data_IF_357907154251
#
_entry.id   IF_357907154251
#
_cell.length_a   1.000
_cell.length_b   1.000
_cell.length_c   1.000
_cell.angle_alpha   90.00
_cell.angle_beta   90.00
_cell.angle_gamma   90.00
#
_symmetry.space_group_name_H-M   'P 1'
#
loop_
_entity.id
_entity.type
_entity.pdbx_description
1 polymer ?
#
# COMPACT_ATOMS: atom_id res chain seq x y z
N UNK A 1 19.13 5.98 23.08
CA UNK A 1 18.32 6.88 24.04
C UNK A 1 17.36 7.50 23.83
N UNK A 2 17.04 8.30 22.01
CA UNK A 2 15.54 8.80 22.05
C UNK A 2 14.60 7.58 21.84
N UNK A 3 15.38 6.72 21.10
CA UNK A 3 13.98 5.64 20.62
C UNK A 3 14.06 4.45 21.83
N UNK A 4 14.51 4.68 22.87
CA UNK A 4 14.48 3.73 24.33
C UNK A 4 13.21 4.62 25.22
N UNK A 5 12.16 3.54 25.63
CA UNK A 5 11.02 4.57 25.99
C UNK A 5 11.75 4.55 27.95
N UNK A 6 12.59 4.38 28.12
CA UNK A 6 13.22 4.74 29.63
C UNK A 6 14.36 5.76 29.45
N UNK A 7 14.72 6.69 29.94
CA UNK A 7 15.87 7.36 30.35
C UNK A 7 16.85 7.53 31.83
N UNK A 8 18.35 6.65 31.60
CA UNK A 8 18.78 6.46 32.73
C UNK A 8 19.80 7.36 32.61
N UNK A 9 19.75 8.11 33.87
CA UNK A 9 21.00 9.29 34.26
C UNK A 9 21.57 8.46 35.16
N UNK A 10 22.96 9.47 35.28
CA UNK A 10 24.35 8.89 35.62
C UNK A 10 24.06 8.84 37.26
N UNK A 11 22.78 9.23 37.84
CA UNK A 11 22.51 8.85 39.16
C UNK A 11 21.53 7.39 39.41
N UNK A 12 21.34 6.48 38.76
CA UNK A 12 20.33 5.78 38.52
C UNK A 12 19.28 5.95 38.62
N UNK A 13 18.93 7.09 38.50
CA UNK A 13 17.57 7.50 38.12
C UNK A 13 16.78 7.17 36.67
N UNK A 14 15.59 6.57 36.94
CA UNK A 14 15.10 5.93 35.54
C UNK A 14 13.54 6.96 35.40
N UNK A 15 13.64 7.75 34.15
CA UNK A 15 12.77 8.66 34.19
C UNK A 15 11.97 8.00 32.71
N UNK A 16 10.76 8.35 32.10
CA UNK A 16 9.88 8.07 31.58
C UNK A 16 10.52 8.60 30.01
N UNK A 17 10.89 8.19 29.01
CA UNK A 17 10.57 8.95 27.81
C UNK A 17 10.00 9.70 27.35
N UNK A 18 9.89 10.81 27.60
CA UNK A 18 8.39 11.89 26.71
C UNK A 18 8.23 11.96 25.15
N UNK A 19 9.80 12.33 24.34
CA UNK A 19 10.02 12.09 22.87
C UNK A 19 9.51 10.45 22.23
N UNK A 20 9.62 9.58 23.18
CA UNK A 20 9.52 8.23 22.39
C UNK A 20 7.52 8.16 23.09
N UNK A 21 7.33 8.54 24.31
CA UNK A 21 5.95 8.72 24.40
C UNK A 21 5.02 9.61 23.12
N UNK A 22 5.52 10.29 22.64
CA UNK A 22 4.56 11.32 21.77
C UNK A 22 4.93 10.11 20.23
N UNK A 23 5.86 10.00 20.02
CA UNK A 23 6.42 9.02 18.79
C UNK A 23 5.55 7.97 19.07
N UNK A 24 5.46 7.21 19.91
CA UNK A 24 5.36 5.51 20.31
C UNK A 24 3.61 6.22 20.16
N UNK A 25 2.72 6.70 20.79
CA UNK A 25 1.20 7.50 20.80
C UNK A 25 0.66 7.66 19.47
N UNK A 26 1.73 8.13 18.33
CA UNK A 26 1.15 8.59 17.37
C UNK A 26 0.73 10.30 17.48
N UNK A 27 0.70 10.53 18.80
CA UNK A 27 0.21 11.78 19.17
C UNK A 27 1.02 12.90 18.53
N UNK A 28 2.46 12.82 18.36
CA UNK A 28 3.66 13.63 17.66
C UNK A 28 4.52 12.95 16.98
N UNK A 29 5.45 13.50 16.21
CA UNK A 29 6.58 13.17 15.46
C UNK A 29 6.37 11.95 14.86
N UNK A 30 7.33 11.19 13.99
CA UNK A 30 7.70 9.92 13.48
C UNK A 30 9.26 9.48 13.79
N UNK A 31 9.33 8.26 13.76
CA UNK A 31 11.14 8.07 13.73
C UNK A 31 11.72 8.55 13.04
N UNK A 32 11.02 9.16 11.59
CA UNK A 32 12.03 9.74 10.74
C UNK A 32 12.60 11.21 11.13
N UNK A 33 11.51 11.79 11.86
CA UNK A 33 12.28 13.30 12.35
C UNK A 33 12.68 13.00 13.77
N UNK A 34 12.76 12.06 14.33
CA UNK A 34 13.32 11.24 15.45
C UNK A 34 15.03 11.25 15.18
N UNK A 35 15.32 10.26 13.74
CA UNK A 35 16.54 10.37 13.60
C UNK A 35 16.95 11.44 13.08
N UNK A 36 16.32 12.07 12.01
CA UNK A 36 16.65 14.03 11.99
C UNK A 36 17.27 14.96 13.35
N UNK A 37 16.49 14.84 13.86
CA UNK A 37 17.11 15.14 15.76
C UNK A 37 18.16 15.13 16.10
N UNK A 38 18.54 13.86 16.33
CA UNK A 38 19.47 13.07 16.84
C UNK A 38 20.50 12.05 16.41
N UNK A 39 20.18 11.67 15.45
CA UNK A 39 20.85 10.84 14.02
C UNK A 39 21.77 11.66 13.13
N UNK A 40 20.89 11.60 11.68
CA UNK A 40 21.31 11.53 10.72
C UNK A 40 20.54 12.24 9.94
N UNK A 41 20.31 13.57 9.29
CA UNK A 41 19.57 13.75 8.30
C UNK A 41 19.36 13.34 7.14
N UNK A 42 20.40 12.67 5.99
CA UNK A 42 20.26 11.57 5.26
C UNK A 42 20.64 12.40 4.19
N UNK A 43 20.12 11.83 2.30
CA UNK A 43 19.77 12.22 1.35
C UNK A 43 18.81 13.61 1.07
N UNK A 44 19.28 14.53 0.52
CA UNK A 44 17.85 15.67 0.09
C UNK A 44 17.74 15.07 -1.09
N UNK A 45 16.57 15.34 -2.23
CA UNK A 45 15.86 15.34 -2.99
C UNK A 45 16.00 16.88 -3.51
N UNK A 46 16.57 17.06 -4.78
CA UNK A 46 16.08 18.50 -5.54
C UNK A 46 14.55 19.28 -5.88
N UNK A 47 14.19 19.84 -6.43
CA UNK A 47 12.78 20.40 -6.68
C UNK A 47 12.63 19.48 -7.98
N UNK A 48 13.51 18.98 -8.40
CA UNK A 48 13.52 18.54 -9.66
C UNK A 48 13.22 17.04 -9.65
N UNK A 49 13.32 16.32 -8.47
CA UNK A 49 13.24 14.97 -7.96
C UNK A 49 14.73 14.33 -8.02
N UNK A 50 15.86 14.68 -8.73
CA UNK A 50 17.19 14.78 -8.51
C UNK A 50 17.50 14.17 -7.15
N UNK A 51 18.56 13.17 -6.51
CA UNK A 51 18.80 13.29 -5.57
C UNK A 51 20.49 13.71 -5.44
N UNK A 52 20.81 14.33 -4.31
CA UNK A 52 22.34 15.07 -4.26
C UNK A 52 23.01 14.17 -3.62
N UNK A 53 24.12 13.65 -4.40
CA UNK A 53 25.13 12.78 -4.02
C UNK A 53 25.50 12.73 -2.27
N UNK A 54 25.67 14.28 -1.80
CA UNK A 54 26.41 14.28 -0.58
C UNK A 54 25.21 14.08 0.36
N UNK A 55 25.27 13.10 1.81
CA UNK A 55 24.74 13.03 2.15
C UNK A 55 25.07 14.01 2.99
N UNK A 56 24.04 14.74 4.39
CA UNK A 56 23.89 15.55 5.36
C UNK A 56 24.19 14.54 6.61
N UNK A 57 25.06 14.63 7.29
CA UNK A 57 25.62 13.59 8.32
C UNK A 57 25.43 14.31 9.45
N UNK A 58 25.31 15.58 9.50
CA UNK A 58 24.83 16.05 11.00
C UNK A 58 23.59 16.05 11.25
N UNK A 59 23.41 16.32 12.17
CA UNK A 59 21.69 16.33 12.61
C UNK A 59 20.98 17.68 13.30
N UNK A 60 20.25 17.80 13.65
CA UNK A 60 19.73 19.25 13.56
C UNK A 60 20.04 19.77 15.47
N UNK A 61 20.61 18.25 16.47
CA UNK A 61 20.96 18.81 17.62
C UNK A 61 22.06 19.67 17.58
N UNK A 62 23.32 18.56 16.75
CA UNK A 62 24.53 19.29 16.43
C UNK A 62 24.36 20.59 15.70
N UNK A 63 23.74 20.91 14.85
CA UNK A 63 23.87 22.06 13.86
C UNK A 63 24.45 21.85 12.80
N UNK A 64 23.53 22.10 11.65
CA UNK A 64 24.73 22.49 10.12
C UNK A 64 25.40 23.12 9.91
N UNK A 65 26.61 22.52 9.04
CA UNK A 65 27.30 22.73 8.03
C UNK A 65 27.11 24.21 7.09
N UNK A 66 27.46 24.70 7.02
CA UNK A 66 26.95 26.13 6.20
C UNK A 66 26.25 25.32 4.59
N UNK A 67 27.68 24.39 3.93
CA UNK A 67 27.16 23.43 2.90
C UNK A 67 26.40 22.38 2.58
N UNK A 68 26.01 21.69 3.93
CA UNK A 68 24.85 20.91 4.26
C UNK A 68 23.48 21.99 4.60
N UNK A 69 23.66 22.66 5.34
CA UNK A 69 22.50 23.82 5.35
C UNK A 69 21.83 24.06 3.71
N UNK A 70 22.92 24.59 3.23
CA UNK A 70 22.32 25.47 1.21
C UNK A 70 21.97 23.98 0.89
N UNK A 71 22.25 22.56 0.88
CA UNK A 71 21.60 21.04 0.78
C UNK A 71 20.14 21.22 1.37
N UNK A 72 20.25 21.06 2.22
CA UNK A 72 19.13 21.41 3.14
C UNK A 72 17.55 22.18 2.98
N UNK A 73 18.53 23.53 1.98
CA UNK A 73 17.00 24.20 1.26
C UNK A 73 16.52 23.63 -0.08
N UNK A 74 17.14 23.23 -0.56
CA UNK A 74 16.62 22.22 -1.82
C UNK A 74 15.27 21.33 -1.66
N UNK A 75 15.33 20.67 -0.10
CA UNK A 75 14.19 19.80 0.35
C UNK A 75 13.41 20.96 0.94
N UNK A 76 13.69 21.93 1.81
CA UNK A 76 12.47 22.53 2.34
C UNK A 76 11.86 23.50 0.99
N UNK A 77 12.82 24.24 0.05
CA UNK A 77 11.64 24.82 -1.14
C UNK A 77 11.08 23.03 -1.83
N UNK A 78 11.30 22.03 -2.00
CA UNK A 78 10.63 21.30 -2.61
C UNK A 78 9.33 21.02 -1.68
N UNK A 79 9.38 21.16 -0.18
CA UNK A 79 8.59 20.41 0.33
C UNK A 79 7.31 21.44 -0.13
N UNK A 80 7.86 22.99 0.16
CA UNK A 80 6.60 24.11 0.03
C UNK A 80 6.24 23.73 -1.27
N UNK A 81 6.68 23.83 -2.69
CA UNK A 81 5.83 23.37 -3.37
C UNK A 81 5.27 22.35 -3.44
N UNK A 82 5.63 21.35 -3.64
CA UNK A 82 4.79 19.71 -3.28
C UNK A 82 3.94 20.39 -2.01
N UNK A 83 3.42 20.90 -1.45
CA UNK A 83 2.53 20.88 -0.37
C UNK A 83 1.34 21.81 -1.11
N UNK A 84 1.87 22.97 -1.83
CA UNK A 84 1.35 23.59 -2.72
C UNK A 84 0.30 23.35 -3.72
N UNK A 85 0.79 22.60 -4.36
CA UNK A 85 0.32 21.60 -5.59
C UNK A 85 -0.93 20.81 -5.11
N UNK A 86 -0.20 19.77 -4.37
CA UNK A 86 -0.87 18.61 -3.27
C UNK A 86 -2.28 19.25 -2.95
N UNK A 87 -2.16 20.52 -2.36
CA UNK A 87 -3.40 20.82 -1.50
C UNK A 87 -4.60 21.03 -2.67
N UNK A 88 -4.12 21.70 -3.86
CA UNK A 88 -4.78 21.92 -5.04
C UNK A 88 -5.46 20.38 -5.56
N UNK A 89 -4.87 19.61 -5.99
CA UNK A 89 -5.30 18.27 -6.40
C UNK A 89 -5.58 17.85 -5.30
N UNK A 90 -5.73 17.40 -3.96
CA UNK A 90 -6.49 17.29 -2.86
C UNK A 90 -8.03 17.73 -3.00
N UNK A 91 -8.00 19.10 -3.40
CA UNK A 91 -9.10 19.84 -2.94
C UNK A 91 -10.56 19.07 -4.04
N UNK A 92 -9.48 19.18 -5.35
CA UNK A 92 -10.11 18.90 -6.66
C UNK A 92 -10.62 17.47 -6.89
N UNK A 93 -9.88 16.58 -6.25
CA UNK A 93 -10.11 15.10 -6.11
C UNK A 93 -11.62 14.93 -4.98
N UNK A 94 -11.24 15.52 -3.92
CA UNK A 94 -12.66 15.79 -3.22
C UNK A 94 -14.20 16.23 -3.69
N UNK A 95 -13.74 17.04 -4.53
CA UNK A 95 -15.04 17.66 -5.23
C UNK A 95 -15.56 16.77 -6.02
N UNK A 96 -14.96 16.07 -6.90
CA UNK A 96 -15.15 14.98 -8.00
C UNK A 96 -15.41 13.47 -7.23
N UNK A 97 -14.57 13.12 -5.91
CA UNK A 97 -15.77 12.15 -5.01
C UNK A 97 -17.40 12.51 -4.74
N UNK A 98 -17.63 14.12 -4.00
CA UNK A 98 -18.34 14.50 -4.00
C UNK A 98 -19.76 14.77 -5.01
N UNK A 99 -18.84 15.30 -6.16
CA UNK A 99 -20.14 15.21 -7.66
C UNK A 99 -20.53 13.59 -7.96
N UNK A 100 -19.80 12.74 -7.81
CA UNK A 100 -19.98 11.42 -8.38
C UNK A 100 -20.76 10.46 -7.08
N UNK A 101 -20.52 10.63 -5.81
CA UNK A 101 -21.37 10.19 -4.64
C UNK A 101 -22.62 11.19 -4.35
N UNK A 102 -22.56 12.15 -4.44
CA UNK A 102 -23.88 12.90 -4.18
C UNK A 102 -25.39 12.08 -4.38
N UNK A 103 -25.56 11.05 -5.11
CA UNK A 103 -26.65 10.53 -5.54
C UNK A 103 -26.73 8.74 -4.47
N UNK A 104 -25.63 8.81 -4.22
CA UNK A 104 -25.35 7.67 -3.36
C UNK A 104 -26.04 7.64 -1.97
N UNK A 105 -27.39 7.74 -1.71
CA UNK A 105 -28.22 7.75 -0.35
C UNK A 105 -28.77 6.50 0.01
N UNK A 106 -29.29 5.91 1.22
CA UNK A 106 -30.17 5.02 2.14
C UNK A 106 -31.39 5.21 1.10
N UNK A 107 -32.13 4.68 0.32
CA UNK A 107 -33.18 4.73 0.06
C UNK A 107 -34.02 3.61 -0.02
N UNK A 108 -34.08 2.91 0.46
CA UNK A 108 -34.81 1.50 1.23
C UNK A 108 -34.31 1.01 2.41
N UNK A 109 -35.34 0.65 3.12
CA UNK A 109 -34.73 -0.06 4.51
C UNK A 109 -33.83 -1.63 3.30
N UNK A 110 -35.03 -2.68 2.85
CA UNK A 110 -34.21 -3.66 2.30
C UNK A 110 -34.02 -3.97 0.84
N UNK A 111 -32.88 -4.19 -0.31
CA UNK A 111 -33.23 -4.49 -1.73
C UNK A 111 -33.69 -5.55 -1.55
N UNK A 112 -33.87 -5.96 -3.23
CA UNK A 112 -34.75 -7.57 -3.66
C UNK A 112 -33.19 -8.46 -2.67
N UNK A 113 -34.05 -9.40 -1.78
CA UNK A 113 -33.78 -10.17 -1.20
C UNK A 113 -32.74 -11.63 -2.48
N UNK A 114 -33.33 -11.80 -3.65
CA UNK A 114 -33.27 -12.85 -4.84
C UNK A 114 -32.01 -11.97 -5.56
N UNK A 115 -31.82 -11.15 -5.42
CA UNK A 115 -30.67 -10.30 -6.28
C UNK A 115 -29.48 -10.03 -5.43
N UNK A 116 -30.10 -9.74 -3.74
CA UNK A 116 -28.74 -9.63 -3.23
C UNK A 116 -27.85 -10.64 -3.30
N UNK A 117 -26.26 -10.42 -3.04
CA UNK A 117 -25.60 -11.43 -3.18
C UNK A 117 -24.57 -11.01 -1.61
N UNK A 118 -23.77 -11.81 -1.02
CA UNK A 118 -22.95 -12.12 -0.02
C UNK A 118 -21.38 -11.49 -0.24
N UNK A 119 -20.93 -11.26 0.38
CA UNK A 119 -18.87 -10.61 0.20
C UNK A 119 -18.57 -11.95 1.41
N UNK A 120 -17.53 -12.44 1.47
CA UNK A 120 -16.68 -13.20 2.14
C UNK A 120 -15.63 -12.58 2.58
N UNK A 121 -15.78 -12.04 3.97
CA UNK A 121 -14.47 -11.41 4.56
C UNK A 121 -13.51 -12.33 5.58
N UNK A 122 -12.38 -12.19 5.11
CA UNK A 122 -11.04 -13.05 5.80
C UNK A 122 -10.76 -11.81 6.57
N UNK A 123 -9.03 -11.84 7.82
CA UNK A 123 -8.43 -11.46 8.31
C UNK A 123 -7.72 -11.14 7.12
N UNK A 124 -6.87 -10.17 6.97
CA UNK A 124 -5.60 -9.89 6.41
C UNK A 124 -4.45 -9.96 7.41
N UNK A 125 -3.74 -10.94 6.14
CA UNK A 125 -2.59 -11.38 6.87
C UNK A 125 -1.19 -11.21 5.62
N UNK A 126 -0.42 -10.34 6.36
CA UNK A 126 0.36 -9.94 5.40
C UNK A 126 2.30 -10.12 6.46
N UNK A 127 2.66 -10.96 5.90
CA UNK A 127 4.27 -11.32 6.30
C UNK A 127 4.05 -12.41 7.73
N UNK A 128 3.06 -13.24 7.64
CA UNK A 128 2.80 -14.00 9.15
C UNK A 128 2.10 -12.92 9.84
N UNK A 129 2.14 -11.78 9.51
CA UNK A 129 1.48 -10.97 11.30
C UNK A 129 -0.39 -10.29 10.57
N UNK A 130 -1.05 -11.06 11.66
CA UNK A 130 -2.19 -10.44 11.51
C UNK A 130 -2.48 -8.83 11.47
N UNK A 131 -2.45 -8.26 10.21
CA UNK A 131 -2.38 -6.85 10.05
C UNK A 131 -3.93 -6.04 10.50
N UNK A 132 -4.90 -7.01 10.01
CA UNK A 132 -6.87 -6.35 10.39
C UNK A 132 -6.80 -7.50 11.05
N UNK A 133 -7.84 -8.23 11.94
CA UNK A 133 -8.28 -8.96 12.54
C UNK A 133 -10.28 -9.10 11.40
N UNK A 134 -10.60 -10.10 11.53
CA UNK A 134 -11.59 -10.28 11.57
C UNK A 134 -12.62 -9.51 11.79
N UNK A 135 -12.90 -9.57 13.17
CA UNK A 135 -13.61 -8.66 14.02
C UNK A 135 -13.51 -7.12 13.28
N UNK A 136 -12.62 -6.56 13.57
CA UNK A 136 -12.59 -4.60 12.90
C UNK A 136 -13.16 -4.68 11.56
N UNK A 137 -13.26 -6.23 10.90
CA UNK A 137 -13.30 -5.96 9.28
C UNK A 137 -15.09 -6.13 9.34
N UNK A 138 -15.41 -7.24 10.41
CA UNK A 138 -16.81 -7.26 10.06
C UNK A 138 -17.98 -6.42 11.20
N UNK A 139 -17.53 -5.81 11.81
CA UNK A 139 -17.90 -4.67 12.35
C UNK A 139 -18.81 -3.77 12.09
N UNK A 140 -19.95 -3.58 12.81
CA UNK A 140 -21.07 -3.01 12.02
C UNK A 140 -21.55 -3.02 10.49
N UNK A 141 -21.59 -4.57 9.89
CA UNK A 141 -21.85 -5.33 8.89
C UNK A 141 -23.00 -5.69 9.37
N UNK A 142 -23.84 -6.13 8.16
CA UNK A 142 -24.94 -7.52 8.48
C UNK A 142 -24.51 -8.34 7.79
N UNK A 143 -24.97 -9.31 8.65
CA UNK A 143 -24.56 -10.67 8.30
C UNK A 143 -25.84 -11.43 7.24
N UNK A 144 -25.15 -12.28 6.13
CA UNK A 144 -26.02 -12.57 4.87
C UNK A 144 -25.88 -14.18 5.19
N UNK A 145 -25.47 -15.19 6.10
CA UNK A 145 -25.80 -16.46 7.20
C UNK A 145 -25.17 -16.46 7.76
N UNK A 146 -25.75 -17.79 8.59
CA UNK A 146 -25.64 -17.98 10.38
C UNK A 146 -23.76 -18.63 10.01
N UNK A 147 -23.60 -17.64 11.13
CA UNK A 147 -21.90 -17.84 12.01
C UNK A 147 -22.20 -19.15 12.45
N UNK A 148 -21.57 -20.18 12.00
CA UNK A 148 -21.76 -21.60 13.40
C UNK A 148 -19.83 -21.63 14.05
N UNK A 149 -19.72 -22.12 15.13
CA UNK A 149 -18.62 -22.21 15.31
C UNK A 149 -17.82 -23.58 14.80
N UNK A 150 -16.85 -23.33 14.64
CA UNK A 150 -16.05 -24.36 13.31
C UNK A 150 -16.01 -26.08 14.37
N UNK A 151 -15.88 -25.68 15.52
CA UNK A 151 -15.69 -27.01 16.33
C UNK A 151 -17.17 -27.64 16.74
N UNK A 152 -17.78 -26.80 17.37
CA UNK A 152 -19.12 -27.50 17.81
C UNK A 152 -20.25 -27.28 17.08
N UNK A 153 -20.11 -26.60 15.89
CA UNK A 153 -21.36 -26.47 14.81
C UNK A 153 -22.12 -25.47 15.27
N UNK A 154 -22.40 -25.28 16.24
CA UNK A 154 -23.69 -24.72 16.94
C UNK A 154 -23.44 -23.13 15.89
N UNK A 155 -24.59 -22.31 15.86
CA UNK A 155 -24.98 -21.07 15.61
C UNK A 155 -24.97 -20.12 16.52
N UNK A 156 -23.39 -19.78 16.49
CA UNK A 156 -23.07 -18.27 17.46
C UNK A 156 -23.91 -16.70 16.64
N UNK A 157 -24.10 -17.01 15.77
CA UNK A 157 -24.64 -15.66 15.03
C UNK A 157 -25.87 -16.03 14.53
N UNK A 158 -26.72 -15.63 14.11
CA UNK A 158 -27.96 -15.58 13.57
C UNK A 158 -27.79 -14.83 11.96
N UNK A 159 -28.65 -15.53 10.61
CA UNK A 159 -29.00 -14.61 9.28
C UNK A 159 -29.12 -12.83 9.54
N UNK A 160 -29.37 -11.83 9.05
CA UNK A 160 -29.53 -11.02 9.24
C UNK A 160 -29.28 -10.03 10.32
N UNK A 161 -28.96 -10.25 11.24
CA UNK A 161 -28.25 -9.21 12.44
C UNK A 161 -27.39 -8.37 12.21
N UNK A 162 -27.19 -7.26 12.65
CA UNK A 162 -26.28 -6.50 12.87
C UNK A 162 -25.07 -6.85 13.87
N UNK A 163 -23.52 -6.93 13.34
CA UNK A 163 -22.58 -7.25 14.11
C UNK A 163 -22.33 -6.16 15.05
N UNK A 164 -22.28 -6.20 16.41
CA UNK A 164 -22.06 -5.16 17.81
C UNK A 164 -20.69 -5.63 18.38
N UNK A 165 -19.74 -4.88 19.15
CA UNK A 165 -19.09 -5.31 19.92
C UNK A 165 -18.80 -6.48 20.24
N UNK A 166 -19.84 -7.18 21.47
CA UNK A 166 -19.80 -8.52 21.55
C UNK A 166 -20.07 -9.33 21.03
N UNK A 167 -21.06 -9.59 19.75
CA UNK A 167 -20.37 -10.67 18.54
C UNK A 167 -20.00 -10.62 17.90
N UNK A 168 -18.61 -9.47 17.70
CA UNK A 168 -17.39 -9.43 17.42
C UNK A 168 -16.37 -10.51 18.51
N UNK A 169 -16.46 -10.54 20.04
CA UNK A 169 -15.72 -11.45 21.26
C UNK A 169 -16.22 -12.57 20.56
N UNK A 170 -17.56 -13.04 20.36
CA UNK A 170 -17.74 -14.24 20.20
C UNK A 170 -16.92 -15.09 18.70
N UNK A 171 -16.70 -13.59 17.72
CA UNK A 171 -16.33 -14.55 16.84
C UNK A 171 -14.98 -14.77 17.00
N UNK A 172 -14.39 -13.89 17.68
CA UNK A 172 -12.73 -14.13 17.69
C UNK A 172 -12.61 -14.83 18.69
N UNK A 173 -13.34 -15.37 20.21
CA UNK A 173 -13.43 -17.05 21.09
C UNK A 173 -13.93 -17.81 20.33
N UNK A 174 -14.27 -17.80 19.15
CA UNK A 174 -14.89 -19.00 18.65
C UNK A 174 -13.91 -20.00 17.49
N UNK A 175 -12.90 -18.78 17.05
CA UNK A 175 -11.51 -18.92 16.12
C UNK A 175 -12.50 -18.97 14.20
N UNK A 176 -13.80 -18.25 14.40
CA UNK A 176 -14.05 -18.34 12.72
C UNK A 176 -13.17 -17.17 11.65
N UNK A 177 -12.86 -17.90 11.01
CA UNK A 177 -11.81 -17.72 9.66
C UNK A 177 -12.64 -16.64 8.74
N UNK A 178 -13.68 -17.01 8.25
CA UNK A 178 -14.00 -16.06 7.00
C UNK A 178 -15.76 -16.10 7.50
N UNK A 179 -16.29 -14.82 6.82
CA UNK A 179 -17.96 -14.23 7.65
C UNK A 179 -18.41 -13.67 6.41
N UNK A 180 -19.73 -13.92 5.59
CA UNK A 180 -20.19 -13.91 4.75
C UNK A 180 -20.69 -12.58 4.88
N UNK A 181 -20.71 -11.70 4.80
CA UNK A 181 -21.83 -10.31 5.05
C UNK A 181 -22.35 -9.70 3.99
N UNK A 182 -23.25 -9.09 3.60
CA UNK A 182 -23.55 -7.92 2.92
C UNK A 182 -23.11 -6.71 2.85
N UNK A 183 -22.80 -6.67 1.19
CA UNK A 183 -21.78 -5.16 0.76
C UNK A 183 -22.58 -3.79 -0.02
N UNK A 184 -22.42 -2.86 -0.31
CA UNK A 184 -22.74 -1.93 -0.74
C UNK A 184 -22.39 -2.32 -1.73
N UNK A 185 -21.15 -3.29 -2.46
CA UNK A 185 -20.85 -3.29 -3.50
C UNK A 185 -22.01 -4.27 -4.62
N UNK A 186 -22.27 -5.14 -3.57
CA UNK A 186 -23.87 -6.09 -3.87
C UNK A 186 -25.08 -5.70 -3.77
N UNK A 187 -25.38 -4.59 -3.14
CA UNK A 187 -26.70 -3.75 -3.42
C UNK A 187 -27.43 -4.44 -4.58
N UNK A 188 -28.45 -4.84 -4.52
CA UNK A 188 -29.24 -5.04 -5.74
C UNK A 188 -30.73 -3.82 -6.00
N UNK A 189 -30.34 -2.19 -5.17
CA UNK A 189 -30.58 -1.31 -5.40
C UNK A 189 -30.48 -0.54 -6.23
N UNK A 190 -31.43 -0.24 -7.73
CA UNK A 190 -31.23 0.95 -8.59
C UNK A 190 -30.42 2.41 -8.45
N UNK A 191 -30.57 2.49 -7.26
CA UNK A 191 -30.78 3.71 -7.27
C UNK A 191 -30.56 4.05 -5.36
N UNK A 192 -28.98 4.28 -5.12
CA UNK A 192 -29.02 4.70 -3.97
C UNK A 192 -28.74 3.23 -3.56
N UNK A 193 -28.49 2.77 -1.72
CA UNK A 193 -28.73 1.32 -1.42
C UNK A 193 -29.22 1.35 0.05
N UNK A 194 -29.63 0.08 0.12
CA UNK A 194 -30.14 -0.45 1.18
C UNK A 194 -29.78 0.08 2.81
N UNK A 195 -30.67 -0.15 3.59
CA UNK A 195 -29.92 -0.11 4.84
C UNK A 195 -28.73 -1.44 5.28
N UNK A 196 -29.76 -2.62 5.58
CA UNK A 196 -29.25 -3.76 5.46
C UNK A 196 -27.75 -3.73 4.73
N UNK A 197 -27.59 -3.71 3.41
CA UNK A 197 -26.29 -3.74 2.59
C UNK A 197 -25.23 -2.51 3.58
N UNK A 198 -25.87 -1.37 4.10
CA UNK A 198 -24.58 -0.51 4.19
C UNK A 198 -24.39 -0.86 5.60
N UNK A 199 -25.31 -1.43 6.38
CA UNK A 199 -24.95 -1.67 7.86
C UNK A 199 -25.52 -0.27 9.28
N UNK A 200 -24.08 -0.28 9.81
CA UNK A 200 -24.02 0.51 11.02
C UNK A 200 -23.69 2.28 10.75
N UNK A 201 -24.47 2.90 11.26
CA UNK A 201 -24.17 4.47 11.03
C UNK A 201 -23.02 4.50 12.30
N UNK A 202 -21.80 4.82 11.57
CA UNK A 202 -20.75 4.88 12.86
C UNK A 202 -21.16 6.49 14.00
N UNK A 203 -21.73 6.94 13.86
CA UNK A 203 -22.22 8.26 14.56
C UNK A 203 -23.06 7.55 15.46
N UNK A 204 -23.88 6.98 15.35
CA UNK A 204 -25.07 6.15 16.21
C UNK A 204 -25.18 5.17 16.69
N UNK A 205 -24.02 4.50 16.29
CA UNK A 205 -24.02 3.58 16.88
C UNK A 205 -25.18 1.71 16.54
N UNK A 206 -26.25 2.39 15.66
CA UNK A 206 -27.54 1.80 15.31
C UNK A 206 -27.54 2.06 13.36
N UNK A 207 -28.15 0.70 12.98
CA UNK A 207 -28.71 0.60 11.70
C UNK A 207 -28.71 1.95 11.30
N UNK A 208 -28.30 2.30 10.06
CA UNK A 208 -28.52 3.46 9.19
C UNK A 208 -29.93 3.53 8.92
N UNK A 209 -29.90 5.08 9.47
CA UNK A 209 -31.42 5.93 9.03
C UNK A 209 -31.69 6.04 7.01
N UNK A 210 -32.85 5.97 6.94
CA UNK A 210 -33.13 6.01 5.62
C UNK A 210 -33.34 7.72 5.28
N UNK A 211 -32.92 7.87 4.38
CA UNK A 211 -32.43 9.23 3.92
C UNK A 211 -31.30 9.81 4.35
N UNK A 212 -30.22 9.11 4.90
CA UNK A 212 -28.84 9.44 4.94
C UNK A 212 -28.00 9.37 3.92
N UNK A 213 -27.12 10.35 3.53
CA UNK A 213 -26.03 10.99 2.11
C UNK A 213 -25.12 9.95 2.62
N UNK A 214 -24.92 8.43 2.41
CA UNK A 214 -23.70 7.91 2.61
C UNK A 214 -22.50 8.43 2.10
N UNK A 215 -23.32 8.60 0.61
CA UNK A 215 -21.63 8.56 -0.23
C UNK A 215 -21.23 9.61 -0.02
N UNK A 216 -21.78 11.06 0.78
CA UNK A 216 -21.33 12.57 0.88
C UNK A 216 -20.17 12.20 2.21
N UNK A 217 -20.70 11.45 3.26
CA UNK A 217 -19.76 11.01 4.46
C UNK A 217 -18.24 10.63 3.73
N UNK A 218 -18.89 9.62 3.17
CA UNK A 218 -17.32 8.70 2.09
C UNK A 218 -17.00 9.98 1.69
N UNK A 219 -17.05 10.97 0.74
CA UNK A 219 -16.07 11.27 -0.07
C UNK A 219 -15.63 12.27 0.90
N UNK A 220 -16.16 12.89 1.80
CA UNK A 220 -15.98 13.92 2.66
C UNK A 220 -14.45 13.31 3.69
N UNK A 221 -15.07 11.71 4.17
CA UNK A 221 -14.11 11.07 5.15
C UNK A 221 -12.93 10.61 4.14
N UNK A 222 -12.95 10.57 2.54
CA UNK A 222 -11.52 10.41 2.07
C UNK A 222 -10.96 11.64 1.70
N UNK A 223 -11.63 13.03 1.94
CA UNK A 223 -10.78 13.96 1.18
C UNK A 223 -10.60 14.56 1.74
N UNK A 224 -10.97 14.41 3.38
CA UNK A 224 -10.49 15.63 4.54
C UNK A 224 -8.92 15.03 4.53
N UNK A 225 -8.78 13.66 5.23
CA UNK A 225 -7.02 12.93 5.33
C UNK A 225 -6.35 13.65 4.09
N UNK A 226 -6.74 13.61 2.94
CA UNK A 226 -5.84 14.25 1.63
C UNK A 226 -5.16 15.47 1.91
N UNK A 227 -5.98 16.65 2.07
CA UNK A 227 -5.14 17.37 2.79
C UNK A 227 -4.20 17.88 3.93
N UNK A 228 -4.97 16.45 4.64
CA UNK A 228 -3.74 16.70 6.44
C UNK A 228 -2.50 16.63 5.86
N UNK A 229 -2.42 14.92 4.64
CA UNK A 229 -1.11 14.31 4.17
C UNK A 229 -0.16 14.79 3.83
N UNK A 230 -1.05 16.03 2.91
CA UNK A 230 -0.11 16.92 1.99
C UNK A 230 0.61 18.16 3.08
N UNK A 231 0.02 18.23 3.97
CA UNK A 231 0.81 18.80 5.12
C UNK A 231 1.45 18.44 6.26
N UNK A 232 1.21 16.82 5.83
CA UNK A 232 2.60 15.94 6.58
C UNK A 232 3.73 15.58 5.83
N UNK A 233 3.39 15.65 4.19
CA UNK A 233 5.15 15.90 3.81
C UNK A 233 6.03 16.70 3.90
N UNK A 234 5.59 17.69 4.30
CA UNK A 234 6.64 18.98 4.45
C UNK A 234 7.33 18.97 5.93
N UNK A 235 7.43 18.54 6.92
CA UNK A 235 7.50 17.89 8.35
C UNK A 235 8.65 16.78 7.96
N UNK A 236 8.78 15.96 6.80
CA UNK A 236 10.42 14.89 6.35
C UNK A 236 11.08 15.68 6.02
N UNK A 237 10.88 17.28 5.29
CA UNK A 237 11.90 18.24 5.06
C UNK A 237 12.99 17.66 3.73
N UNK A 238 11.93 17.06 3.06
CA UNK A 238 12.54 16.80 1.26
C UNK A 238 13.47 15.79 1.56
N UNK A 239 13.50 14.74 2.45
CA UNK A 239 14.73 13.66 2.42
C UNK A 239 14.09 12.53 2.03
N UNK A 240 14.51 11.74 1.11
CA UNK A 240 14.44 10.73 0.08
C UNK A 240 14.28 9.35 1.39
N UNK A 241 13.33 8.75 1.31
CA UNK A 241 12.60 8.16 1.78
C UNK A 241 13.31 6.67 0.91
N UNK A 242 14.11 5.96 1.24
CA UNK A 242 14.37 4.74 -0.01
C UNK A 242 13.84 4.01 0.56
N UNK A 243 12.54 3.31 0.90
CA UNK A 243 11.94 2.08 1.06
C UNK A 243 11.72 1.03 -0.06
N UNK A 244 13.33 0.72 -0.31
CA UNK A 244 12.64 -0.47 -1.47
C UNK A 244 13.03 -1.55 -1.20
N UNK A 245 12.37 -2.57 -0.71
CA UNK A 245 12.30 -3.94 -0.45
C UNK A 245 12.87 -4.38 -2.09
N UNK A 246 14.15 -4.91 -1.85
CA UNK A 246 14.23 -5.59 -3.42
C UNK A 246 14.16 -6.97 -3.07
N UNK A 247 13.45 -7.71 -2.24
CA UNK A 247 13.61 -8.74 -1.62
C UNK A 247 12.50 -9.45 -1.29
N UNK A 248 12.25 -10.34 -0.86
CA UNK A 248 11.15 -11.33 -0.40
C UNK A 248 11.82 -12.09 0.57
N UNK A 249 11.91 -11.92 2.02
CA UNK A 249 12.68 -13.21 2.62
C UNK A 249 11.50 -14.11 3.49
N UNK A 250 11.60 -15.39 3.82
CA UNK A 250 10.86 -16.21 4.07
C UNK A 250 10.37 -15.92 5.64
N UNK A 251 9.65 -15.51 6.71
CA UNK A 251 9.61 -15.87 7.91
C UNK A 251 9.02 -16.82 8.60
N UNK A 252 8.75 -17.33 7.99
CA UNK A 252 8.00 -18.76 8.18
C UNK A 252 8.88 -20.19 7.46
N UNK A 253 8.87 -21.21 8.03
CA UNK A 253 9.21 -22.39 7.48
C UNK A 253 7.92 -22.88 7.17
N UNK A 254 7.92 -23.65 5.96
CA UNK A 254 6.96 -24.15 5.03
C UNK A 254 6.69 -24.49 3.70
N UNK A 255 5.75 -25.05 2.78
CA UNK A 255 6.01 -25.44 1.60
C UNK A 255 5.34 -24.38 0.65
N UNK A 256 6.31 -23.90 -0.19
CA UNK A 256 5.74 -22.51 -1.28
C UNK A 256 4.62 -23.17 -2.23
N UNK A 257 3.48 -22.26 -2.65
CA UNK A 257 2.69 -22.55 -3.05
C UNK A 257 2.22 -20.90 -3.69
N UNK A 258 2.16 -21.35 -5.05
CA UNK A 258 2.44 -19.94 -6.23
C UNK A 258 0.75 -19.93 -6.60
N UNK A 259 0.48 -18.52 -6.22
CA UNK A 259 -1.24 -18.75 -6.79
C UNK A 259 -0.94 -17.57 -7.85
N UNK A 260 -1.72 -17.92 -8.74
CA UNK A 260 -1.82 -16.96 -10.85
C UNK A 260 -0.41 -17.17 -11.28
N UNK A 261 -0.33 -18.60 -11.14
CA UNK A 261 1.02 -18.95 -11.94
C UNK A 261 1.05 -18.47 -13.27
N UNK A 262 1.85 -17.25 -13.43
CA UNK A 262 2.37 -16.59 -14.62
C UNK A 262 3.86 -16.54 -14.53
N UNK A 263 4.30 -17.92 -14.93
CA UNK A 263 6.08 -17.76 -14.71
C UNK A 263 7.10 -18.05 -16.03
N UNK A 264 7.79 -17.49 -16.40
CA UNK A 264 8.73 -18.24 -17.47
C UNK A 264 10.12 -17.81 -16.85
N UNK A 265 10.32 -19.47 -17.69
CA UNK A 265 11.83 -19.61 -17.58
C UNK A 265 12.87 -18.82 -18.23
N UNK A 266 13.70 -18.10 -17.73
CA UNK A 266 15.34 -17.69 -18.50
C UNK A 266 16.35 -18.31 -19.17
N UNK A 267 16.82 -17.74 -20.15
CA UNK A 267 18.08 -18.47 -20.56
C UNK A 267 19.00 -19.36 -19.67
N UNK A 268 19.08 -18.71 -18.54
CA UNK A 268 19.87 -19.16 -16.95
C UNK A 268 18.92 -19.66 -16.35
N UNK A 269 18.03 -20.86 -16.98
CA UNK A 269 17.36 -21.27 -16.37
C UNK A 269 16.73 -20.52 -14.41
N UNK A 270 16.47 -19.11 -14.45
CA UNK A 270 15.67 -18.60 -13.41
C UNK A 270 14.86 -18.39 -13.54
N UNK A 271 13.16 -18.87 -12.55
CA UNK A 271 11.96 -18.15 -13.03
C UNK A 271 11.52 -17.02 -12.63
N UNK A 272 11.09 -16.50 -13.80
CA UNK A 272 10.28 -15.11 -13.40
C UNK A 272 9.38 -14.94 -13.58
N UNK A 273 8.72 -14.02 -12.81
CA UNK A 273 7.44 -13.57 -12.97
C UNK A 273 6.87 -12.69 -14.06
N UNK A 274 5.87 -13.28 -14.58
CA UNK A 274 4.76 -12.69 -15.76
C UNK A 274 3.80 -11.84 -14.89
N UNK A 275 3.00 -12.48 -14.02
CA UNK A 275 2.13 -12.67 -13.61
C UNK A 275 1.97 -11.07 -12.68
N UNK A 276 0.68 -10.01 -12.63
CA UNK A 276 0.59 -8.80 -12.03
C UNK A 276 0.20 -8.58 -10.49
N UNK A 277 -0.31 -10.27 -10.72
CA UNK A 277 -1.44 -10.29 -9.41
C UNK A 277 -0.63 -11.76 -9.11
N UNK A 278 0.46 -12.23 -9.26
CA UNK A 278 1.15 -13.76 -8.76
C UNK A 278 1.33 -13.20 -6.68
N UNK A 279 1.02 -14.51 -6.35
CA UNK A 279 1.06 -14.04 -4.95
C UNK A 279 2.12 -15.80 -4.47
N UNK A 280 2.66 -15.64 -3.31
CA UNK A 280 3.57 -16.59 -2.78
C UNK A 280 2.79 -16.81 -1.32
N UNK A 281 2.08 -18.07 -1.23
CA UNK A 281 1.61 -18.60 -0.02
C UNK A 281 2.29 -19.54 0.41
N UNK A 282 2.84 -19.15 1.56
CA UNK A 282 3.52 -20.35 2.72
C UNK A 282 2.72 -21.28 3.35
N UNK A 283 2.40 -22.85 3.02
CA UNK A 283 1.68 -23.67 3.50
C UNK A 283 2.28 -24.43 4.78
N UNK A 284 1.52 -25.24 5.76
CA UNK A 284 1.75 -25.93 6.79
C UNK A 284 1.62 -27.79 5.95
N UNK A 285 1.99 -28.38 6.92
CA UNK A 285 1.92 -30.24 6.06
C UNK A 285 0.49 -29.96 6.49
N UNK A 286 -0.39 -29.45 6.99
CA UNK A 286 -1.87 -29.42 6.91
C UNK A 286 -2.41 -28.46 6.01
N UNK A 287 -1.96 -27.68 5.00
CA UNK A 287 -2.63 -26.95 3.87
C UNK A 287 -2.94 -25.96 4.84
N UNK A 288 -2.52 -25.09 5.88
CA UNK A 288 -2.96 -23.95 6.75
C UNK A 288 -2.03 -22.71 5.86
N UNK A 289 -2.55 -21.61 5.76
CA UNK A 289 -1.39 -21.12 5.25
C UNK A 289 -0.96 -19.96 6.17
N UNK A 290 0.19 -19.97 6.24
CA UNK A 290 0.94 -19.45 7.38
C UNK A 290 1.70 -18.04 6.71
N UNK A 291 1.47 -17.92 5.70
CA UNK A 291 2.09 -16.39 4.92
C UNK A 291 2.06 -16.35 3.80
N UNK A 292 1.36 -15.00 3.35
CA UNK A 292 1.29 -14.78 1.82
C UNK A 292 2.14 -13.25 1.41
N UNK A 293 2.76 -13.65 0.18
CA UNK A 293 3.70 -12.45 -0.34
C UNK A 293 3.22 -12.14 -1.96
N UNK A 294 2.56 -10.67 -2.01
CA UNK A 294 2.60 -10.47 -3.26
C UNK A 294 3.48 -9.80 -3.83
N UNK A 295 4.11 -10.91 -5.11
CA UNK A 295 5.35 -10.60 -5.93
C UNK A 295 5.26 -9.62 -7.21
N UNK A 296 6.30 -8.58 -7.41
CA UNK A 296 6.43 -7.56 -8.56
C UNK A 296 6.57 -8.11 -9.75
N UNK A 297 5.91 -7.72 -10.94
CA UNK A 297 6.34 -8.10 -12.41
C UNK A 297 7.57 -8.13 -12.34
N UNK A 298 8.40 -9.21 -13.02
CA UNK A 298 9.72 -8.96 -13.46
C UNK A 298 10.54 -9.38 -11.97
N UNK A 299 9.73 -10.16 -11.47
CA UNK A 299 10.45 -10.84 -10.25
C UNK A 299 11.40 -11.80 -10.38
N UNK A 300 12.69 -12.61 -10.36
CA UNK A 300 12.92 -13.82 -9.53
C UNK A 300 12.94 -14.48 -8.74
N UNK A 301 12.66 -15.49 -8.94
CA UNK A 301 12.09 -16.83 -8.27
C UNK A 301 13.30 -17.55 -7.83
N UNK A 302 13.73 -17.87 -6.78
CA UNK A 302 14.85 -18.87 -6.31
C UNK A 302 14.16 -20.37 -5.91
N UNK A 303 12.68 -20.08 -5.73
CA UNK A 303 12.56 -22.34 -5.53
C UNK A 303 11.28 -22.23 -6.28
N UNK A 304 10.63 -23.64 -6.41
CA UNK A 304 9.95 -24.15 -7.67
C UNK A 304 8.55 -23.77 -6.85
N UNK A 305 7.92 -24.02 -7.30
CA UNK A 305 6.19 -24.61 -6.43
C UNK A 305 6.19 -25.75 -6.22
N UNK A 306 6.31 -25.74 -4.57
CA UNK A 306 5.75 -27.30 -3.76
C UNK A 306 7.04 -27.47 -3.59
N UNK A 307 8.21 -26.55 -3.41
CA UNK A 307 9.41 -26.61 -2.85
C UNK A 307 9.31 -26.27 -1.20
N UNK A 308 9.96 -26.95 -0.05
CA UNK A 308 10.10 -26.37 1.22
C UNK A 308 11.22 -25.18 1.11
N UNK A 309 10.59 -24.25 1.75
CA UNK A 309 11.17 -22.72 2.28
C UNK A 309 11.41 -23.19 3.78
N UNK A 310 12.97 -22.40 4.32
CA UNK A 310 13.32 -22.50 5.76
C UNK A 310 13.18 -21.38 5.78
N UNK A 311 12.85 -21.30 7.47
CA UNK A 311 13.29 -19.44 7.60
C UNK A 311 14.22 -18.68 7.07
N UNK A 312 13.79 -17.32 7.03
CA UNK A 312 15.23 -16.55 6.44
C UNK A 312 15.98 -16.85 5.14
N UNK A 313 15.00 -17.86 4.46
CA UNK A 313 15.62 -17.92 3.08
C UNK A 313 14.61 -16.99 2.39
N UNK A 314 15.81 -16.48 1.25
CA UNK A 314 15.34 -15.35 0.04
C UNK A 314 14.40 -16.09 -0.71
N UNK A 315 13.15 -15.96 -0.89
CA UNK A 315 12.55 -16.37 -1.97
C UNK A 315 12.22 -15.39 -3.17
N UNK A 316 12.05 -14.47 -3.50
CA UNK A 316 12.11 -13.04 -4.51
C UNK A 316 13.22 -12.60 -4.63
N UNK A 317 13.25 -11.86 -5.57
CA UNK A 317 14.14 -10.45 -5.64
C UNK A 317 13.60 -9.79 -6.87
N UNK A 318 13.77 -8.51 -6.91
CA UNK A 318 13.77 -7.61 -8.35
C UNK A 318 14.59 -6.59 -8.04
N UNK A 319 14.61 -5.39 -8.77
CA UNK A 319 14.80 -4.65 -8.42
C UNK A 319 14.44 -3.38 -8.99
N UNK A 320 14.19 -2.44 -8.15
CA UNK A 320 12.83 -1.32 -7.69
C UNK A 320 13.30 -0.75 -8.36
N UNK A 321 14.22 -0.50 -9.39
CA UNK A 321 15.05 0.75 -10.28
C UNK A 321 13.88 0.90 -12.03
N UNK A 322 14.14 -0.47 -12.07
CA UNK A 322 13.76 -1.04 -13.66
C UNK A 322 12.38 -1.82 -13.32
N UNK A 323 11.76 -1.51 -14.64
CA UNK A 323 10.71 -2.42 -15.02
C UNK A 323 10.77 -3.02 -15.99
N UNK A 324 11.30 -4.48 -16.35
CA UNK A 324 11.12 -4.83 -17.51
C UNK A 324 10.32 -5.11 -18.38
N UNK A 325 10.66 -5.02 -19.54
CA UNK A 325 9.83 -5.96 -20.79
C UNK A 325 10.07 -7.01 -21.16
N UNK A 326 9.64 -8.22 -20.70
CA UNK A 326 9.89 -9.59 -20.90
C UNK A 326 9.12 -9.98 -22.12
N UNK A 327 9.91 -10.72 -23.12
CA UNK A 327 9.00 -11.27 -24.38
C UNK A 327 8.80 -12.48 -23.75
N UNK A 328 7.01 -12.62 -24.58
CA UNK A 328 6.44 -14.08 -24.48
C UNK A 328 6.97 -14.94 -25.28
N UNK A 329 7.23 -14.68 -26.19
CA UNK A 329 7.49 -15.14 -27.77
C UNK A 329 8.82 -15.43 -27.96
N UNK A 330 9.27 -16.49 -28.79
CA UNK A 330 10.62 -16.32 -29.40
C UNK A 330 10.41 -15.16 -30.96
N UNK A 331 11.30 -13.92 -31.11
CA UNK A 331 11.21 -14.06 -32.14
C UNK A 331 12.24 -12.95 -32.44
N UNK A 332 12.38 -12.16 -33.56
CA UNK A 332 13.25 -10.89 -33.80
C UNK A 332 12.56 -10.06 -33.95
N UNK A 333 13.68 -9.28 -32.56
CA UNK A 333 13.04 -7.89 -31.77
C UNK A 333 12.90 -7.09 -32.74
N UNK A 334 12.44 -5.74 -33.41
CA UNK A 334 12.36 -4.59 -34.27
C UNK A 334 11.95 -3.40 -33.52
N UNK A 335 12.22 -2.31 -33.76
CA UNK A 335 11.85 -1.13 -32.93
C UNK A 335 11.46 -0.24 -33.76
N UNK A 336 10.20 0.74 -33.67
CA UNK A 336 9.80 1.50 -34.40
C UNK A 336 9.68 2.59 -33.88
N UNK A 337 9.75 3.55 -34.95
CA UNK A 337 9.32 5.27 -34.02
C UNK A 337 10.52 5.61 -33.28
N UNK A 338 11.66 4.90 -32.77
CA UNK A 338 12.86 5.16 -32.45
C UNK A 338 13.33 6.23 -33.18
N UNK A 339 13.45 7.28 -32.96
CA UNK A 339 14.04 8.25 -33.90
C UNK A 339 15.59 9.23 -32.64
N UNK A 340 16.50 8.86 -33.16
CA UNK A 340 17.67 9.66 -32.19
C UNK A 340 17.50 11.38 -32.32
N UNK A 341 17.34 11.92 -31.20
CA UNK A 341 17.02 13.33 -31.24
C UNK A 341 15.97 14.18 -31.32
N UNK A 342 14.35 13.04 -31.72
CA UNK A 342 13.47 13.10 -31.67
C UNK A 342 12.66 12.56 -30.74
N UNK A 343 12.59 10.90 -30.44
CA UNK A 343 12.02 9.94 -29.54
C UNK A 343 12.82 9.38 -28.55
N UNK A 344 14.42 9.45 -29.00
CA UNK A 344 15.54 8.66 -28.23
C UNK A 344 16.74 10.01 -27.79
N UNK A 345 16.75 9.87 -27.08
CA UNK A 345 18.02 10.62 -26.32
C UNK A 345 19.08 9.74 -25.74
N UNK A 346 20.56 9.95 -26.29
CA UNK A 346 21.38 8.43 -26.07
C UNK A 346 22.29 10.15 -24.92
N UNK A 347 22.30 9.57 -23.36
CA UNK A 347 22.87 10.13 -22.59
C UNK A 347 24.45 9.12 -22.32
N UNK A 348 25.45 9.57 -22.67
CA UNK A 348 26.79 9.11 -22.47
C UNK A 348 27.18 9.33 -20.99
N UNK A 349 27.21 8.54 -19.79
CA UNK A 349 27.51 8.28 -18.61
C UNK A 349 29.18 8.73 -18.37
N UNK A 350 29.61 9.76 -18.13
CA UNK A 350 31.38 10.06 -18.02
C UNK A 350 31.84 9.84 -17.02
N UNK A 351 31.03 8.94 -16.00
CA UNK A 351 31.94 7.89 -14.68
C UNK A 351 32.25 6.76 -15.38
N UNK A 352 31.50 6.12 -16.05
CA UNK A 352 30.92 4.50 -16.45
C UNK A 352 31.62 4.08 -17.80
N UNK A 353 31.34 5.41 -18.76
CA UNK A 353 31.70 5.33 -20.10
C UNK A 353 30.77 4.68 -21.17
N UNK A 354 29.29 4.24 -20.73
CA UNK A 354 28.45 3.47 -20.46
C UNK A 354 27.10 4.42 -21.54
N UNK A 355 26.70 4.08 -22.79
CA UNK A 355 25.71 4.70 -22.79
C UNK A 355 24.41 4.43 -22.58
N UNK A 356 23.65 5.31 -22.24
CA UNK A 356 22.47 4.61 -21.68
C UNK A 356 21.18 5.89 -22.58
N UNK A 357 20.75 4.81 -23.60
CA UNK A 357 19.41 5.43 -24.20
C UNK A 357 17.67 5.39 -24.00
N UNK A 358 17.65 6.93 -23.27
CA UNK A 358 16.51 6.90 -23.24
C UNK A 358 15.51 7.22 -23.93
N UNK A 359 13.75 7.36 -23.65
CA UNK A 359 12.93 7.60 -24.39
C UNK A 359 12.43 8.84 -24.26
N UNK A 360 12.50 9.18 -24.86
CA UNK A 360 12.10 11.11 -24.49
C UNK A 360 10.36 11.24 -24.51
N UNK A 361 9.53 11.88 -23.41
CA UNK A 361 8.15 12.78 -23.56
C UNK A 361 8.30 13.18 -25.43
N UNK A 362 7.79 12.54 -26.41
CA UNK A 362 7.47 13.02 -27.68
C UNK A 362 6.18 13.98 -27.69
N UNK A 363 5.61 13.66 -27.11
CA UNK A 363 3.70 14.10 -26.92
C UNK A 363 3.75 15.32 -26.21
N UNK A 364 5.15 15.88 -25.91
CA UNK A 364 5.14 17.35 -25.84
C UNK A 364 5.56 18.54 -26.72
N UNK A 365 5.56 17.86 -27.95
CA UNK A 365 6.46 18.44 -29.39
C UNK A 365 5.21 18.06 -30.38
N UNK A 366 4.78 19.26 -30.72
CA UNK A 366 3.12 19.88 -31.86
C UNK A 366 3.77 18.47 -32.53
N UNK A 367 5.03 18.39 -33.20
CA UNK A 367 5.21 18.01 -34.79
C UNK A 367 5.42 16.33 -34.37
N UNK A 368 5.54 15.88 -33.08
CA UNK A 368 5.63 14.58 -32.91
C UNK A 368 4.53 13.59 -32.40
N UNK A 369 3.59 14.24 -32.65
CA UNK A 369 1.98 13.52 -31.84
C UNK A 369 1.86 12.34 -32.36
N UNK A 370 2.12 12.11 -33.59
CA UNK A 370 2.12 11.00 -34.60
C UNK A 370 3.17 9.33 -34.04
N UNK A 371 4.41 9.92 -33.43
CA UNK A 371 4.99 8.34 -33.17
C UNK A 371 4.41 8.02 -32.14
N UNK A 372 5.12 6.45 -32.20
CA UNK A 372 4.68 5.81 -31.43
C UNK A 372 5.48 4.75 -31.14
N UNK A 373 6.45 5.04 -30.23
CA UNK A 373 7.73 4.32 -29.82
C UNK A 373 7.40 3.22 -29.64
N UNK A 374 7.99 2.13 -29.84
CA UNK A 374 7.39 0.72 -29.38
C UNK A 374 8.55 -0.17 -29.95
N UNK A 375 8.84 -1.69 -29.58
CA UNK A 375 9.25 -2.58 -29.55
C UNK A 375 8.27 -3.83 -29.99
N UNK A 376 8.67 -4.14 -31.30
CA UNK A 376 7.88 -5.30 -31.70
C UNK A 376 8.72 -6.17 -31.93
N UNK A 377 8.12 -7.97 -31.84
CA UNK A 377 8.51 -9.04 -32.04
C UNK A 377 7.98 -9.61 -33.51
N UNK A 378 8.60 -9.72 -34.16
CA UNK A 378 8.54 -10.71 -35.60
C UNK A 378 9.04 -11.87 -35.81
#
# INVERSE_FOLDING_TARGET
EISSAEKIYDDDRIETNSVYMMADSGARGSQAQMKQLAGMRGLIAKPSGEIIETPIIANFKEGLSVLEYFNSTHGARKGLADTALKTANSGYLTRRLCDVAQDVQITKAECDPDKRSSVTISEIIEGGNILVSLSERVLGRVIAENIKNPVTGEVIIKKDKLIDEFDCEKIDAAGVKSVNVYSVITCASTKGVCQICYGRDLARGKLVSIGEAVGMIAAQSIGEPGTQLTMRTFHVGGTAQIKEESQIISQTKGKLNIINKNLIEDSKKNIIVMGRNTQLSIEDEQKRQLAIYKVNYGSKLFFKDGDIVEKGKKIAEWDPYTLPVIAETGGIVNYMDLMEGTSLTETLDDATGLSSKSVTDWKSSAKNSELKPRITLR
#
